data_IF_305668350070
#
_entry.id   IF_305668350070
#
_cell.length_a   1.000
_cell.length_b   1.000
_cell.length_c   1.000
_cell.angle_alpha   90.00
_cell.angle_beta   90.00
_cell.angle_gamma   90.00
#
_symmetry.space_group_name_H-M   'P 1'
#
loop_
_entity.id
_entity.type
_entity.pdbx_description
1 polymer ?
#
# COMPACT_ATOMS: atom_id res chain seq x y z
N UNK A 1 6.96 -9.15 3.73
CA UNK A 1 6.20 -8.02 4.54
C UNK A 1 4.30 -8.51 4.13
N UNK A 2 4.16 -8.14 3.11
CA UNK A 2 2.72 -8.78 2.49
C UNK A 2 2.04 -9.62 3.12
N UNK A 3 2.57 -11.27 2.94
CA UNK A 3 1.95 -12.26 2.99
C UNK A 3 1.39 -12.45 4.80
N UNK A 4 2.45 -11.48 5.82
CA UNK A 4 2.15 -12.02 7.10
C UNK A 4 0.85 -10.72 7.23
N UNK A 5 0.90 -9.88 6.60
CA UNK A 5 -0.08 -8.65 6.69
C UNK A 5 -1.53 -9.15 6.53
N UNK A 6 -1.60 -9.76 5.32
CA UNK A 6 -2.93 -10.54 4.66
C UNK A 6 -2.80 -11.82 5.63
N UNK A 7 -2.19 -12.52 6.02
CA UNK A 7 -2.84 -13.81 6.54
C UNK A 7 -3.37 -13.03 8.44
N UNK A 8 -2.45 -12.17 8.88
CA UNK A 8 -3.07 -11.46 10.31
C UNK A 8 -4.90 -10.78 9.81
N UNK A 9 -4.99 -10.37 8.88
CA UNK A 9 -6.58 -10.04 8.31
C UNK A 9 -7.57 -11.48 8.10
N UNK A 10 -7.29 -12.54 8.04
CA UNK A 10 -7.91 -13.24 7.87
C UNK A 10 -7.79 -14.21 6.70
N UNK A 11 -6.75 -13.86 5.81
CA UNK A 11 -6.73 -15.08 4.89
C UNK A 11 -7.00 -16.58 5.15
N UNK A 12 -8.16 -17.36 5.32
CA UNK A 12 -8.34 -18.18 4.94
C UNK A 12 -7.88 -18.66 3.19
N UNK A 13 -7.51 -19.51 2.81
CA UNK A 13 -7.03 -19.24 1.14
C UNK A 13 -8.10 -19.51 0.42
N UNK A 14 -9.64 -19.92 0.62
CA UNK A 14 -10.62 -20.27 -0.06
C UNK A 14 -11.64 -19.37 0.30
N UNK A 15 -11.40 -18.32 0.50
CA UNK A 15 -12.86 -17.07 0.27
C UNK A 15 -13.43 -17.34 -1.42
N UNK A 16 -14.75 -17.81 -1.45
CA UNK A 16 -15.41 -17.81 -2.64
C UNK A 16 -15.12 -16.41 -3.89
N UNK A 17 -15.08 -15.14 -2.71
CA UNK A 17 -14.95 -13.93 -3.89
C UNK A 17 -13.96 -12.93 -3.29
N UNK A 18 -13.01 -12.24 -4.24
CA UNK A 18 -11.93 -11.64 -3.47
C UNK A 18 -12.06 -10.32 -2.67
N UNK A 19 -11.59 -9.73 -2.20
CA UNK A 19 -12.05 -9.02 -1.53
C UNK A 19 -10.83 -7.59 -2.53
N UNK A 20 -12.00 -6.63 -2.68
CA UNK A 20 -11.26 -5.59 -3.95
C UNK A 20 -10.43 -4.72 -2.71
N UNK A 21 -9.41 -4.21 -3.21
CA UNK A 21 -8.59 -3.53 -2.30
C UNK A 21 -7.84 -1.98 -2.91
N UNK A 22 -7.89 -1.21 -2.45
CA UNK A 22 -6.52 -0.10 -3.23
C UNK A 22 -5.60 0.16 -2.35
N UNK A 23 -4.47 -0.50 -2.95
CA UNK A 23 -3.28 0.08 -2.76
C UNK A 23 -2.67 1.30 -3.56
N UNK A 24 -2.77 2.17 -2.12
CA UNK A 24 -2.14 3.16 -2.55
C UNK A 24 -0.68 3.64 -2.74
N UNK A 25 -0.13 4.64 -3.47
CA UNK A 25 0.96 4.86 -3.57
C UNK A 25 1.93 4.82 -1.82
N UNK A 26 3.04 4.63 -2.70
CA UNK A 26 4.38 4.20 -1.58
C UNK A 26 4.33 5.68 -0.85
N UNK A 27 4.08 5.99 0.20
CA UNK A 27 4.92 6.97 0.61
C UNK A 27 6.31 7.13 0.77
N UNK A 28 6.91 8.02 0.47
CA UNK A 28 8.46 8.39 0.39
C UNK A 28 8.41 9.22 1.61
N UNK A 29 8.92 8.74 3.17
CA UNK A 29 9.24 9.31 4.19
C UNK A 29 10.32 9.58 4.60
N UNK A 30 11.16 9.19 3.31
CA UNK A 30 12.72 8.99 3.36
C UNK A 30 13.42 10.29 2.57
N UNK A 31 14.71 10.74 3.51
CA UNK A 31 15.56 11.80 2.96
C UNK A 31 15.88 12.03 1.80
N UNK A 32 15.69 11.06 0.92
CA UNK A 32 16.46 10.85 -0.51
C UNK A 32 14.87 10.56 -1.46
N UNK A 33 15.44 10.94 -2.91
CA UNK A 33 14.19 10.45 -3.67
C UNK A 33 14.63 9.34 -4.55
N UNK A 34 13.47 8.32 -4.20
CA UNK A 34 13.39 7.31 -4.91
C UNK A 34 13.38 6.95 -6.00
N UNK A 35 13.03 7.97 -6.89
CA UNK A 35 12.40 7.46 -8.43
C UNK A 35 11.56 6.07 -8.53
N UNK A 36 12.71 5.03 -9.33
CA UNK A 36 11.79 3.67 -10.16
C UNK A 36 11.44 2.93 -8.84
N UNK A 37 12.56 3.40 -7.84
CA UNK A 37 13.07 2.43 -6.63
C UNK A 37 11.32 1.93 -6.02
N UNK A 38 10.72 3.54 -5.94
CA UNK A 38 9.44 3.40 -5.29
C UNK A 38 8.47 2.84 -6.08
N UNK A 39 8.26 2.47 -7.44
CA UNK A 39 7.66 2.06 -8.73
C UNK A 39 7.65 0.80 -8.40
N UNK A 40 8.87 0.22 -8.31
CA UNK A 40 9.24 -1.18 -8.21
C UNK A 40 9.00 -1.70 -7.37
N UNK A 41 8.79 -0.90 -5.75
CA UNK A 41 7.99 -1.43 -4.36
C UNK A 41 6.90 -1.87 -4.77
N UNK A 42 6.19 -0.54 -5.47
CA UNK A 42 4.70 -0.75 -5.42
C UNK A 42 4.11 -1.77 -6.31
N UNK A 43 4.97 -1.81 -8.06
CA UNK A 43 4.98 -3.47 -8.34
C UNK A 43 4.71 -4.71 -7.19
N UNK A 44 5.71 -4.74 -6.56
CA UNK A 44 5.94 -6.09 -5.54
C UNK A 44 5.23 -6.13 -5.00
N UNK A 45 4.33 -4.91 -4.16
CA UNK A 45 3.27 -5.31 -3.43
C UNK A 45 2.44 -5.25 -4.07
N UNK A 46 1.90 -5.15 -5.09
CA UNK A 46 0.76 -5.50 -6.42
C UNK A 46 0.63 -6.49 -6.34
N UNK A 47 1.71 -7.24 -7.18
CA UNK A 47 1.95 -8.78 -7.27
C UNK A 47 1.81 -9.48 -6.35
N UNK A 48 2.29 -9.43 -5.36
CA UNK A 48 1.83 -10.13 -3.95
C UNK A 48 0.52 -10.15 -3.52
N UNK A 49 0.17 -8.96 -3.47
CA UNK A 49 -1.22 -8.58 -2.98
C UNK A 49 -2.20 -9.64 -3.93
N UNK A 50 -2.26 -9.93 -5.24
CA UNK A 50 -2.78 -10.47 -6.23
C UNK A 50 -2.62 -11.92 -6.49
N UNK A 51 -1.72 -12.49 -5.88
CA UNK A 51 -1.18 -13.84 -5.59
C UNK A 51 -1.64 -14.02 -4.21
N UNK A 52 -2.11 -13.45 -3.08
CA UNK A 52 -2.40 -14.14 -2.32
C UNK A 52 -3.54 -14.90 -2.40
N UNK A 53 -4.41 -15.06 -3.44
CA UNK A 53 -5.76 -15.24 -3.61
C UNK A 53 -6.56 -15.16 -3.17
N UNK A 54 -6.81 -14.50 -1.41
CA UNK A 54 -7.85 -13.65 -1.25
C UNK A 54 -8.38 -11.84 -1.59
N UNK A 55 -7.82 -11.49 -2.57
CA UNK A 55 -7.37 -10.35 -2.49
C UNK A 55 -7.02 -9.84 -4.02
N UNK A 56 -7.96 -8.85 -4.65
CA UNK A 56 -7.59 -7.94 -6.02
C UNK A 56 -7.34 -6.56 -5.86
N UNK A 57 -6.11 -6.61 -6.33
CA UNK A 57 -5.46 -4.82 -6.49
C UNK A 57 -6.55 -4.27 -7.51
N UNK A 58 -7.23 -2.90 -7.19
CA UNK A 58 -7.43 -2.26 -8.04
C UNK A 58 -6.21 -1.04 -8.27
N UNK A 59 -6.63 -1.02 -10.00
CA UNK A 59 -5.50 -0.24 -10.54
C UNK A 59 -5.04 1.04 -10.06
N UNK A 60 -4.11 1.47 -9.86
CA UNK A 60 -3.87 2.54 -9.25
C UNK A 60 -4.20 3.85 -10.20
N UNK A 61 -4.13 4.19 -11.22
CA UNK A 61 -4.84 4.95 -11.96
C UNK A 61 -6.13 5.35 -11.26
N UNK A 62 -7.22 4.57 -11.40
CA UNK A 62 -8.38 4.57 -10.42
C UNK A 62 -8.47 4.91 -9.05
N UNK A 63 -6.82 5.08 -8.44
CA UNK A 63 -7.29 5.06 -7.14
C UNK A 63 -6.51 6.90 -6.88
N UNK A 64 -5.56 6.96 -7.71
CA UNK A 64 -4.94 8.34 -8.28
C UNK A 64 -6.22 9.00 -8.91
N UNK A 65 -7.15 8.65 -10.04
CA UNK A 65 -8.23 9.58 -10.53
C UNK A 65 -9.02 10.12 -8.80
N UNK A 66 -9.67 9.08 -8.02
CA UNK A 66 -10.43 9.15 -7.21
C UNK A 66 -10.11 10.09 -5.94
N UNK A 67 -8.85 9.94 -6.11
CA UNK A 67 -8.08 11.03 -5.10
C UNK A 67 -8.73 12.48 -5.33
N UNK A 68 -7.72 12.48 -7.23
CA UNK A 68 -7.75 13.98 -7.50
C UNK A 68 -9.08 14.69 -7.71
N UNK A 69 -10.10 13.66 -7.93
CA UNK A 69 -11.29 14.02 -8.01
C UNK A 69 -12.35 14.71 -6.99
N UNK A 70 -12.02 13.55 -6.09
CA UNK A 70 -12.23 14.32 -4.66
C UNK A 70 -11.70 15.02 -3.75
N UNK A 71 -10.72 15.56 -4.62
CA UNK A 71 -9.79 16.54 -3.76
C UNK A 71 -9.51 15.66 -2.46
N UNK A 72 -8.70 14.78 -2.27
CA UNK A 72 -8.62 14.33 -1.01
C UNK A 72 -6.79 13.85 -1.11
N UNK A 73 -5.84 14.10 -0.30
CA UNK A 73 -4.95 13.37 0.23
C UNK A 73 -5.13 12.10 0.88
N UNK A 74 -3.74 11.28 0.98
CA UNK A 74 -4.09 10.04 1.18
C UNK A 74 -4.30 10.01 2.97
N UNK A 75 -4.22 10.88 3.90
CA UNK A 75 -4.32 10.75 5.32
C UNK A 75 -5.52 11.50 5.61
N UNK A 76 -6.56 11.59 4.50
CA UNK A 76 -7.75 12.42 4.79
C UNK A 76 -8.92 11.08 4.52
N UNK A 77 -8.38 10.15 3.55
CA UNK A 77 -9.31 9.09 4.17
C UNK A 77 -9.38 8.23 5.68
N UNK A 78 -8.51 9.16 6.28
CA UNK A 78 -9.01 8.46 6.97
C UNK A 78 -9.94 9.16 8.18
N UNK A 79 -10.43 10.21 7.96
CA UNK A 79 -11.80 10.81 8.33
C UNK A 79 -13.13 10.44 7.56
N UNK A 80 -13.84 10.11 8.25
CA UNK A 80 -15.15 8.86 7.66
C UNK A 80 -16.04 9.87 6.53
N UNK A 81 -16.11 11.26 6.57
CA UNK A 81 -16.93 12.22 5.62
C UNK A 81 -16.27 11.87 4.44
N UNK A 82 -14.81 12.03 4.88
CA UNK A 82 -14.01 12.26 3.44
C UNK A 82 -13.51 10.72 2.35
N UNK A 83 -13.83 10.20 3.79
CA UNK A 83 -13.43 8.64 3.25
C UNK A 83 -14.49 8.16 2.28
N UNK A 84 -15.93 8.28 2.66
CA UNK A 84 -17.04 8.56 1.60
C UNK A 84 -17.54 8.88 0.51
N UNK A 85 -16.38 10.08 0.45
CA UNK A 85 -16.50 11.17 -0.93
C UNK A 85 -15.63 9.75 -1.91
N UNK A 86 -13.73 9.85 -1.41
CA UNK A 86 -13.33 8.69 -2.54
C UNK A 86 -14.20 7.58 -2.37
N UNK A 87 -15.18 6.39 -1.76
CA UNK A 87 -15.52 5.53 -2.19
C UNK A 87 -16.34 6.20 -3.52
N UNK A 88 -17.33 6.80 -3.15
CA UNK A 88 -18.63 6.86 -4.08
C UNK A 88 -17.64 7.29 -5.47
N UNK A 89 -16.85 7.86 -5.31
CA UNK A 89 -16.22 8.22 -6.98
C UNK A 89 -15.98 6.65 -7.47
N UNK A 90 -15.52 5.80 -6.16
CA UNK A 90 -14.95 4.19 -7.03
C UNK A 90 -15.79 3.70 -7.31
N UNK A 91 -17.18 3.30 -6.57
CA UNK A 91 -17.96 3.41 -6.80
C UNK A 91 -18.96 3.29 -8.11
N UNK A 92 -18.81 4.66 -8.20
CA UNK A 92 -19.02 5.37 -9.52
C UNK A 92 -18.30 5.05 -10.93
N UNK A 93 -17.30 4.68 -10.97
CA UNK A 93 -16.42 3.79 -11.70
C UNK A 93 -16.50 2.59 -11.94
N UNK A 94 -17.61 2.26 -10.81
CA UNK A 94 -17.52 0.30 -10.90
C UNK A 94 -16.48 -0.70 -10.02
N UNK A 95 -16.18 0.19 -9.61
CA UNK A 95 -14.17 -0.23 -9.07
C UNK A 95 -14.00 -0.24 -7.37
N UNK A 96 -15.25 -0.43 -6.77
CA UNK A 96 -15.92 -0.42 -4.96
C UNK A 96 -14.20 -1.00 -4.39
N UNK A 97 -14.28 -0.29 -3.37
CA UNK A 97 -12.93 -0.37 -2.33
C UNK A 97 -13.65 -1.27 -1.06
N UNK A 98 -12.66 -2.51 -0.60
CA UNK A 98 -13.20 -2.73 0.58
C UNK A 98 -12.37 -2.73 1.75
N UNK A 99 -10.85 -2.48 1.31
CA UNK A 99 -9.76 -2.60 1.78
C UNK A 99 -8.92 -2.09 1.52
N UNK A 100 -8.43 -0.80 2.62
CA UNK A 100 -6.85 0.09 2.03
C UNK A 100 -5.53 -0.64 2.12
N UNK A 101 -4.70 -0.33 2.01
CA UNK A 101 -3.42 -0.60 1.99
C UNK A 101 -2.40 1.07 1.47
N UNK A 102 -2.07 1.14 2.97
CA UNK A 102 -1.04 2.08 2.85
C UNK A 102 0.82 1.38 3.02
N UNK A 103 1.10 2.03 2.17
CA UNK A 103 2.61 1.65 1.99
C UNK A 103 3.09 3.22 2.47
N UNK A 104 4.56 2.94 3.18
CA UNK A 104 5.20 4.25 3.65
C UNK A 104 6.86 3.20 3.76
N UNK A 105 7.54 3.90 3.38
CA UNK A 105 8.86 4.03 2.93
C UNK A 105 9.87 5.02 4.09
N UNK A 106 10.25 4.43 4.82
CA UNK A 106 11.28 5.58 5.91
C UNK A 106 12.66 5.28 6.19
N UNK A 107 13.66 5.85 5.75
CA UNK A 107 15.57 5.72 6.26
C UNK A 107 15.21 4.88 7.33
N UNK A 108 15.88 3.88 7.52
CA UNK A 108 16.77 3.46 8.92
C UNK A 108 18.21 3.64 9.12
N UNK A 109 18.96 2.71 8.53
CA UNK A 109 20.53 2.72 9.10
C UNK A 109 21.11 2.76 7.33
N UNK A 110 22.31 3.11 7.80
CA UNK A 110 24.11 3.41 6.17
C UNK A 110 24.36 2.57 6.49
N UNK A 111 24.75 1.80 6.00
CA UNK A 111 26.30 0.94 6.18
C UNK A 111 27.04 1.64 5.19
N UNK A 112 27.81 1.84 5.67
CA UNK A 112 29.31 2.83 4.93
C UNK A 112 30.33 1.59 4.73
N UNK A 113 30.03 0.71 3.27
CA UNK A 113 30.89 -0.43 3.28
C UNK A 113 32.44 0.24 2.14
N UNK A 114 33.50 0.11 2.21
CA UNK A 114 34.82 0.54 1.54
C UNK A 114 34.22 0.05 -0.28
N UNK A 115 33.21 -0.55 -0.63
CA UNK A 115 33.37 -0.90 -2.08
C UNK A 115 31.83 -0.95 -2.65
N UNK A 116 30.55 -0.32 -1.67
CA UNK A 116 29.18 0.01 -2.19
C UNK A 116 28.32 0.75 -0.76
N UNK A 117 28.01 1.60 -1.55
CA UNK A 117 27.46 2.73 -0.35
C UNK A 117 25.59 1.52 -0.50
N UNK A 118 25.26 1.10 0.64
CA UNK A 118 23.93 0.09 1.05
C UNK A 118 23.17 0.98 2.16
N UNK A 119 21.58 1.70 1.92
CA UNK A 119 20.76 1.86 2.56
C UNK A 119 19.93 0.72 2.91
N UNK A 120 19.78 0.81 4.32
CA UNK A 120 18.22 0.22 4.14
C UNK A 120 17.01 1.43 4.61
N UNK A 121 16.15 0.70 4.95
CA UNK A 121 14.77 1.55 4.56
C UNK A 121 13.74 0.46 5.34
N UNK A 122 13.14 0.78 6.10
CA UNK A 122 11.99 0.17 6.87
C UNK A 122 10.35 0.26 5.40
N UNK A 123 10.10 -0.70 5.03
CA UNK A 123 9.09 -0.88 4.36
C UNK A 123 7.72 -1.02 5.59
N UNK A 124 6.74 -0.24 5.86
CA UNK A 124 6.00 -0.03 6.61
C UNK A 124 4.36 -0.71 5.41
N UNK A 125 3.36 -1.42 5.96
CA UNK A 125 2.18 -1.70 5.41
C UNK A 125 1.09 -1.45 6.18
N UNK A 126 0.46 -0.55 6.07
CA UNK A 126 -0.93 -0.89 7.28
C UNK A 126 -2.08 -1.13 6.00
N UNK A 127 -3.00 -2.54 6.42
CA UNK A 127 -4.17 -2.42 5.92
C UNK A 127 -5.07 -2.30 6.61
N UNK A 128 -5.68 -1.47 6.19
CA UNK A 128 -7.25 -0.78 6.87
C UNK A 128 -8.70 -1.48 6.15
N UNK A 129 -9.69 -1.99 7.09
CA UNK A 129 -10.82 -2.66 6.73
C UNK A 129 -11.94 -1.15 6.91
N UNK A 130 -12.16 -0.53 5.69
CA UNK A 130 -12.98 0.40 5.41
C UNK A 130 -14.08 0.28 6.43
N UNK A 131 -15.01 -0.62 6.61
CA UNK A 131 -16.08 -0.98 7.40
C UNK A 131 -16.11 -0.71 8.43
N UNK A 132 -15.22 -1.40 9.43
CA UNK A 132 -14.27 -1.66 10.82
C UNK A 132 -13.67 -0.87 10.97
N UNK A 133 -13.06 0.35 10.64
CA UNK A 133 -11.80 0.90 10.85
C UNK A 133 -10.67 0.27 11.32
N UNK A 134 -10.60 -1.44 11.72
CA UNK A 134 -9.51 -2.13 12.08
C UNK A 134 -8.38 -2.16 11.45
N UNK A 135 -7.19 -2.12 11.85
CA UNK A 135 -5.78 -2.02 11.05
C UNK A 135 -5.13 -2.79 11.56
N UNK A 136 -4.21 -3.87 10.65
CA UNK A 136 -3.37 -4.35 10.14
C UNK A 136 -2.38 -4.18 9.83
N UNK A 137 -0.81 -4.03 10.53
CA UNK A 137 0.20 -3.47 10.34
C UNK A 137 1.68 -4.69 10.41
N UNK A 138 2.72 -4.56 9.17
CA UNK A 138 3.55 -4.90 9.17
C UNK A 138 4.97 -4.45 8.55
N UNK A 139 5.75 -4.46 9.63
CA UNK A 139 7.38 -3.29 8.96
C UNK A 139 8.14 -4.66 8.56
N UNK A 140 9.45 -4.41 7.94
CA UNK A 140 10.22 -5.04 7.17
C UNK A 140 11.73 -4.45 6.46
N UNK A 141 12.52 -4.33 6.45
CA UNK A 141 13.74 -4.09 6.09
C UNK A 141 14.01 -4.25 4.40
N UNK A 142 14.02 -3.35 3.82
CA UNK A 142 13.98 -3.23 2.19
C UNK A 142 15.57 -3.31 2.03
N UNK A 143 16.35 -3.60 1.32
CA UNK A 143 17.56 -3.08 0.65
C UNK A 143 17.13 -2.38 -0.61
N UNK A 144 17.78 -1.38 -0.70
CA UNK A 144 18.56 -0.55 -2.03
C UNK A 144 20.34 -0.63 -2.55
N UNK A 145 19.95 -1.49 -3.44
CA UNK A 145 21.82 -1.19 -3.28
C UNK A 145 22.30 -0.46 -4.71
N UNK A 146 23.38 0.06 -4.53
CA UNK A 146 23.63 1.12 -5.32
C UNK A 146 24.75 0.47 -6.40
N UNK A 147 24.54 0.54 -7.43
CA UNK A 147 25.51 -0.26 -8.61
C UNK A 147 26.67 0.82 -8.79
#
# INVERSE_FOLDING_TARGET
AVNKLLLSHGASREAAIKLSVAVLRVENASAEELGDWQEQIFDKISTSVNESGRYQTISLRYIDAGLRESRLRRDDLFIPAKRRVFLDVLEAAKVPAQVLIFPKLTTGTTELGPKRAQRNYLLTLELVDISTGRDFRVSEEVRKAYR
#
